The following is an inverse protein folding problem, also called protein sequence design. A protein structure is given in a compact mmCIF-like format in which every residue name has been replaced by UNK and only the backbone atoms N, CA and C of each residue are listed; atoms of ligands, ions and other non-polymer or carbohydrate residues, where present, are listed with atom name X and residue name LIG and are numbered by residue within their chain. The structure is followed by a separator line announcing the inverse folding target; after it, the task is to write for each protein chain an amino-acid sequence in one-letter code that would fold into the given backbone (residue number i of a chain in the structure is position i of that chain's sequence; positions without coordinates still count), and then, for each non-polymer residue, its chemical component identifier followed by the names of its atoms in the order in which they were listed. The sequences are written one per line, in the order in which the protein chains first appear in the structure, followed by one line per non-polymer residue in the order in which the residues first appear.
data_IF_293955723800
#
_entry.id   IF_293955723800
#
_cell.length_a   1.000
_cell.length_b   1.000
_cell.length_c   1.000
_cell.angle_alpha   90.00
_cell.angle_beta   90.00
_cell.angle_gamma   90.00
#
_symmetry.space_group_name_H-M   'P 1'
#
loop_
_entity.id
_entity.type
_entity.pdbx_description
1 polymer ?
#
# COMPACT_ATOMS: atom_id res chain seq x y z
N UNK A 1 38.79 13.75 -40.49
CA UNK A 1 37.41 12.84 -40.25
C UNK A 1 37.46 12.21 -38.35
N UNK A 2 38.24 12.15 -37.57
CA UNK A 2 38.01 11.28 -36.65
C UNK A 2 37.36 11.52 -35.15
N UNK A 3 37.55 13.90 -35.34
CA UNK A 3 37.18 14.50 -34.65
C UNK A 3 35.89 14.37 -34.62
N UNK A 4 35.15 14.75 -35.80
CA UNK A 4 33.23 14.83 -35.59
C UNK A 4 32.69 13.58 -35.49
N UNK A 5 33.37 12.77 -35.57
CA UNK A 5 32.70 11.27 -34.66
C UNK A 5 32.68 11.30 -32.84
N UNK A 6 33.77 11.87 -32.73
CA UNK A 6 34.10 11.82 -30.77
C UNK A 6 32.99 13.16 -30.47
N UNK A 7 32.97 14.08 -31.32
CA UNK A 7 31.75 15.07 -31.02
C UNK A 7 30.41 14.52 -30.96
N UNK A 8 29.93 13.93 -32.44
CA UNK A 8 28.74 13.02 -32.61
C UNK A 8 28.07 12.23 -31.19
N UNK A 9 29.36 11.73 -30.88
CA UNK A 9 29.25 10.78 -29.55
C UNK A 9 28.85 11.18 -28.46
N UNK A 10 29.98 12.26 -28.01
CA UNK A 10 29.47 13.31 -26.93
C UNK A 10 28.36 13.66 -26.56
N UNK A 11 27.74 14.40 -28.00
CA UNK A 11 26.24 14.68 -27.82
C UNK A 11 25.56 13.94 -27.73
N UNK A 12 25.31 12.80 -28.59
CA UNK A 12 24.51 11.40 -28.13
C UNK A 12 24.35 11.02 -26.93
N UNK A 13 25.69 11.20 -26.06
CA UNK A 13 25.60 10.83 -24.80
C UNK A 13 25.23 12.22 -23.69
N UNK A 14 25.13 13.12 -24.17
CA UNK A 14 24.77 14.22 -23.51
C UNK A 14 23.02 14.58 -23.74
N UNK A 15 22.49 14.07 -24.64
CA UNK A 15 20.96 13.90 -25.24
C UNK A 15 20.75 12.46 -24.59
N UNK A 16 21.26 11.56 -24.18
CA UNK A 16 20.71 10.96 -23.95
C UNK A 16 21.01 10.84 -22.15
N UNK A 17 21.95 12.09 -21.72
CA UNK A 17 21.44 12.25 -20.29
C UNK A 17 20.10 13.16 -19.95
N UNK A 18 19.73 13.82 -20.64
CA UNK A 18 18.88 14.77 -20.97
C UNK A 18 17.39 13.92 -20.65
N UNK A 19 17.10 12.54 -20.76
CA UNK A 19 15.76 12.28 -20.56
C UNK A 19 16.30 11.08 -19.25
N UNK A 20 16.94 10.98 -18.76
CA UNK A 20 16.72 10.45 -17.51
C UNK A 20 15.51 11.38 -16.45
N UNK A 21 14.14 10.86 -16.13
CA UNK A 21 13.08 11.12 -15.43
C UNK A 21 13.65 10.95 -14.02
N UNK A 22 14.16 12.29 -13.58
CA UNK A 22 14.91 11.77 -12.34
C UNK A 22 14.09 11.15 -11.28
N UNK A 23 14.68 10.50 -10.33
CA UNK A 23 14.21 9.41 -9.66
C UNK A 23 12.63 10.21 -8.68
N UNK A 24 12.81 11.34 -8.17
CA UNK A 24 12.31 12.38 -7.40
C UNK A 24 10.71 12.58 -8.13
N UNK A 25 10.65 12.24 -9.61
CA UNK A 25 9.62 12.51 -9.91
C UNK A 25 8.56 10.82 -9.88
N UNK A 26 8.95 10.01 -9.70
CA UNK A 26 8.36 8.76 -9.50
C UNK A 26 7.81 8.54 -8.24
N UNK A 27 8.28 9.44 -7.11
CA UNK A 27 8.06 9.40 -5.63
C UNK A 27 6.22 10.35 -5.09
N UNK A 28 6.52 11.48 -6.64
CA UNK A 28 5.11 12.15 -6.86
C UNK A 28 3.73 11.64 -7.22
N UNK A 29 4.00 10.63 -7.96
CA UNK A 29 3.03 9.54 -9.24
C UNK A 29 2.37 8.91 -8.64
N UNK A 30 1.08 8.50 -9.15
CA UNK A 30 0.28 7.75 -9.01
C UNK A 30 0.67 7.03 -9.70
N UNK A 31 0.80 5.37 -8.98
CA UNK A 31 1.19 3.69 -9.86
C UNK A 31 0.17 3.98 -11.67
N UNK A 32 0.35 4.75 -11.96
CA UNK A 32 -0.51 4.22 -13.57
C UNK A 32 -0.65 2.48 -14.02
N UNK A 33 0.17 1.35 -13.78
CA UNK A 33 -0.02 0.18 -13.89
C UNK A 33 -0.98 -0.35 -12.91
N UNK A 34 -1.15 -0.06 -11.75
CA UNK A 34 -2.17 0.07 -10.60
C UNK A 34 -3.49 0.45 -11.42
N UNK A 35 -3.48 1.54 -11.42
CA UNK A 35 -4.83 1.82 -11.63
C UNK A 35 -5.25 1.37 -13.13
N UNK A 36 -4.07 1.00 -14.11
CA UNK A 36 -4.77 0.03 -15.70
C UNK A 36 -5.14 -0.81 -15.20
N UNK A 37 -4.50 -1.31 -14.14
CA UNK A 37 -4.96 -3.51 -13.68
C UNK A 37 -6.20 -3.09 -13.37
N UNK A 38 -6.59 -2.15 -12.72
CA UNK A 38 -7.76 -2.01 -11.32
C UNK A 38 -8.51 -0.79 -11.42
N UNK A 39 -8.79 -0.49 -12.33
CA UNK A 39 -9.62 1.06 -12.64
C UNK A 39 -10.62 1.42 -11.31
N UNK A 40 -10.90 0.49 -10.46
CA UNK A 40 -12.28 0.50 -9.52
C UNK A 40 -11.43 0.73 -8.26
N UNK A 41 -10.32 0.50 -8.17
CA UNK A 41 -9.76 0.71 -6.54
C UNK A 41 -8.53 2.23 -6.54
N UNK A 42 -8.96 2.31 -5.12
CA UNK A 42 -8.31 3.37 -4.80
C UNK A 42 -6.73 3.07 -4.56
N UNK A 43 -5.34 3.90 -5.02
CA UNK A 43 -4.12 3.98 -4.57
C UNK A 43 -3.69 5.22 -4.40
N UNK A 44 -2.91 5.59 -3.17
CA UNK A 44 -2.52 6.79 -2.81
C UNK A 44 -1.04 7.08 -3.96
N UNK A 45 -0.98 8.79 -3.81
CA UNK A 45 0.31 9.09 -4.60
C UNK A 45 1.87 8.41 -4.20
N UNK A 46 2.79 7.83 -4.80
CA UNK A 46 3.87 7.82 -4.54
C UNK A 46 3.78 5.99 -4.00
N UNK A 47 2.75 5.51 -4.10
CA UNK A 47 2.60 3.64 -3.12
C UNK A 47 3.05 3.26 -4.93
N UNK A 48 4.38 2.32 -4.47
CA UNK A 48 4.88 1.18 -5.82
C UNK A 48 4.41 -0.02 -5.20
N UNK A 49 4.22 -1.03 -6.42
CA UNK A 49 4.04 -2.38 -6.36
C UNK A 49 2.56 -2.70 -6.69
N UNK A 50 2.16 -3.82 -7.58
CA UNK A 50 0.84 -3.83 -7.72
C UNK A 50 0.60 -5.74 -6.94
N UNK A 51 -0.25 -5.19 -6.16
CA UNK A 51 -0.70 -6.97 -5.93
C UNK A 51 -1.44 -7.58 -6.67
N UNK A 52 -1.80 -9.28 -5.87
CA UNK A 52 -2.42 -9.63 -6.43
C UNK A 52 -3.82 -9.58 -6.13
N UNK A 53 -4.97 -8.93 -6.32
CA UNK A 53 -6.26 -8.62 -5.89
C UNK A 53 -7.33 -10.17 -6.30
N UNK A 54 -7.92 -10.64 -5.52
CA UNK A 54 -9.04 -11.47 -5.75
C UNK A 54 -10.30 -10.96 -5.51
N UNK A 55 -11.03 -10.47 -6.40
CA UNK A 55 -12.43 -10.18 -6.45
C UNK A 55 -13.35 -11.29 -7.15
N UNK A 56 -14.43 -11.41 -6.17
CA UNK A 56 -15.24 -12.08 -6.52
C UNK A 56 -16.97 -10.93 -6.89
N UNK A 57 -16.97 -9.73 -6.67
CA UNK A 57 -17.75 -8.95 -7.03
C UNK A 57 -18.85 -9.11 -6.10
N UNK A 58 -18.48 -9.18 -4.46
CA UNK A 58 -19.46 -9.38 -4.02
C UNK A 58 -19.43 -7.49 -3.02
N UNK A 59 -19.25 -6.58 -3.59
CA UNK A 59 -19.71 -5.05 -3.16
C UNK A 59 -18.62 -4.67 -2.85
N UNK A 60 -17.60 -5.41 -2.64
CA UNK A 60 -16.51 -4.86 -1.65
C UNK A 60 -15.45 -4.05 -2.65
N UNK A 61 -14.57 -2.81 -1.90
CA UNK A 61 -13.50 -2.93 -2.46
C UNK A 61 -11.76 -2.52 -1.73
N UNK A 62 -10.79 -2.22 -2.45
CA UNK A 62 -9.73 -1.92 -2.11
C UNK A 62 -9.52 -0.46 -1.97
N UNK A 63 -8.99 0.04 -0.75
CA UNK A 63 -8.33 1.79 -0.42
C UNK A 63 -6.73 1.71 -0.38
N UNK A 64 -6.04 1.71 -1.18
CA UNK A 64 -4.58 1.94 -0.76
C UNK A 64 -4.37 3.53 -0.33
N UNK A 65 -3.71 3.77 0.88
CA UNK A 65 -2.78 4.91 0.99
C UNK A 65 -1.69 5.47 0.44
N UNK A 66 -1.21 6.93 0.84
CA UNK A 66 0.10 7.32 -0.46
C UNK A 66 1.34 6.56 0.08
N UNK A 67 2.47 6.54 -0.46
CA UNK A 67 3.67 6.22 0.09
C UNK A 67 3.68 4.70 0.49
N UNK A 68 3.01 4.14 -0.15
CA UNK A 68 2.75 2.31 0.23
C UNK A 68 4.26 1.70 -0.23
N UNK A 69 4.59 0.58 0.45
CA UNK A 69 5.72 -0.06 -0.69
C UNK A 69 5.12 -1.43 -0.77
N UNK A 70 4.60 -2.32 -1.49
CA UNK A 70 4.13 -3.61 -1.62
C UNK A 70 5.13 -4.08 -2.69
N UNK A 71 5.73 -5.30 -1.99
CA UNK A 71 6.46 -6.14 -2.12
C UNK A 71 5.76 -7.36 -3.23
N UNK A 72 6.75 -8.00 -3.88
CA UNK A 72 6.17 -9.15 -4.77
C UNK A 72 5.52 -10.17 -4.45
N UNK A 73 4.83 -10.67 -4.98
CA UNK A 73 3.16 -11.66 -4.54
C UNK A 73 2.24 -11.43 -3.34
N UNK A 74 2.31 -10.34 -3.14
CA UNK A 74 1.18 -9.76 -2.29
C UNK A 74 0.01 -10.42 -3.13
N UNK A 75 -1.04 -10.72 -2.08
CA UNK A 75 -2.03 -11.11 -2.25
C UNK A 75 -3.06 -10.57 -1.69
N UNK A 76 -4.53 -9.90 -2.00
CA UNK A 76 -5.45 -9.42 -1.10
C UNK A 76 -6.63 -9.86 -1.63
N UNK A 77 -7.31 -10.50 -0.90
CA UNK A 77 -8.62 -10.90 -0.73
C UNK A 77 -10.12 -10.18 -0.44
N UNK A 78 -11.05 -9.63 -1.54
CA UNK A 78 -11.85 -9.03 -1.20
C UNK A 78 -13.35 -9.20 -0.87
N UNK A 79 -12.98 -11.15 -0.83
CA UNK A 79 -14.06 -11.95 -0.36
C UNK A 79 -13.84 -13.41 -0.92
N UNK A 80 -14.88 -14.32 -1.20
CA UNK A 80 -14.56 -15.77 -1.83
C UNK A 80 -14.63 -16.80 -0.12
N UNK A 81 -15.50 -16.01 0.85
CA UNK A 81 -15.77 -16.92 1.92
C UNK A 81 -16.73 -17.67 1.54
N UNK A 82 -16.86 -18.91 1.98
CA UNK A 82 -17.40 -20.06 1.38
C UNK A 82 -18.21 -20.22 3.35
N UNK A 83 -19.69 -20.28 3.30
CA UNK A 83 -20.26 -20.33 4.81
C UNK A 83 -19.80 -21.64 5.11
N UNK A 84 -19.43 -21.59 6.26
CA UNK A 84 -18.91 -22.68 7.81
C UNK A 84 -19.85 -22.70 8.22
N UNK A 85 -21.07 -22.30 8.43
CA UNK A 85 -22.38 -22.48 9.05
C UNK A 85 -23.84 -23.16 8.50
N UNK A 86 -23.02 -23.82 7.75
CA UNK A 86 -24.11 -24.64 6.51
C UNK A 86 -23.30 -26.13 7.09
N UNK A 87 -24.57 -27.02 6.47
CA UNK A 87 -24.21 -28.61 6.47
C UNK A 87 -23.03 -28.83 5.76
N UNK A 88 -23.10 -28.10 3.96
CA UNK A 88 -21.88 -27.77 3.74
C UNK A 88 -21.40 -26.56 2.86
N UNK A 89 -20.40 -26.38 2.85
CA UNK A 89 -19.39 -25.21 2.26
C UNK A 89 -19.00 -25.13 1.40
N UNK A 90 -19.96 -26.91 0.14
CA UNK A 90 -20.02 -26.20 -0.93
C UNK A 90 -21.00 -25.42 -1.66
N UNK A 91 -20.72 -24.55 -2.58
CA UNK A 91 -21.61 -23.66 -3.04
C UNK A 91 -22.40 -23.69 -4.31
N UNK A 92 -23.59 -25.00 -3.57
CA UNK A 92 -24.49 -25.31 -4.44
C UNK A 92 -25.18 -24.72 -5.40
N UNK A 93 -25.81 -23.42 -4.75
CA UNK A 93 -26.93 -22.44 -5.27
C UNK A 93 -25.85 -21.94 -6.41
N UNK A 94 -24.78 -21.55 -6.73
CA UNK A 94 -23.96 -20.98 -7.20
C UNK A 94 -23.70 -22.03 -8.64
N UNK A 95 -23.82 -23.27 -8.18
CA UNK A 95 -23.22 -24.49 -9.46
C UNK A 95 -24.29 -25.46 -9.94
N UNK A 96 -25.57 -25.17 -9.30
CA UNK A 96 -26.41 -25.82 -9.77
C UNK A 96 -27.40 -24.54 -11.12
N UNK A 97 -27.57 -25.51 -12.70
CA UNK A 97 -28.20 -24.80 -13.51
C UNK A 97 -29.82 -24.50 -12.86
N UNK A 98 -30.57 -24.59 -12.20
CA UNK A 98 -31.74 -24.29 -12.16
C UNK A 98 -31.34 -23.38 -10.78
N UNK A 99 -32.51 -22.32 -10.99
CA UNK A 99 -32.42 -21.21 -9.51
C UNK A 99 -32.86 -22.05 -8.23
N UNK A 100 -31.98 -21.80 -6.78
CA UNK A 100 -32.22 -22.44 -5.89
C UNK A 100 -33.32 -21.52 -5.17
N UNK A 101 -33.34 -19.83 -5.09
CA UNK A 101 -33.46 -19.07 -4.40
C UNK A 101 -32.88 -18.92 -3.15
N UNK A 102 -31.72 -19.80 -3.06
CA UNK A 102 -30.96 -19.13 -1.55
C UNK A 102 -29.58 -18.48 -2.17
N UNK A 103 -29.44 -17.04 -1.42
CA UNK A 103 -28.82 -16.55 -1.71
C UNK A 103 -27.63 -16.44 -0.66
N UNK A 104 -26.42 -15.86 -0.46
CA UNK A 104 -25.28 -15.50 0.11
C UNK A 104 -24.64 -16.93 1.37
N UNK A 105 -24.68 -17.45 -0.47
CA UNK A 105 -23.54 -18.90 -0.37
C UNK A 105 -21.98 -18.55 -0.46
N UNK A 106 -21.90 -17.16 -0.85
CA UNK A 106 -19.95 -16.67 -0.35
C UNK A 106 -20.46 -15.63 -0.05
N UNK A 107 -19.82 -15.11 0.37
CA UNK A 107 -19.83 -13.95 0.94
C UNK A 107 -18.41 -13.39 1.66
N UNK A 108 -18.06 -11.74 1.85
CA UNK A 108 -16.98 -11.01 1.95
C UNK A 108 -17.26 -10.64 3.24
N UNK A 109 -16.04 -10.73 4.21
CA UNK A 109 -16.28 -9.46 5.54
C UNK A 109 -16.04 -7.64 5.42
N UNK A 110 -15.91 -7.46 4.34
CA UNK A 110 -15.95 -5.77 3.34
C UNK A 110 -14.64 -5.94 3.27
N UNK A 111 -14.78 -4.34 2.72
CA UNK A 111 -13.62 -3.63 2.41
C UNK A 111 -12.42 -4.09 2.64
N UNK A 112 -11.09 -3.73 1.80
CA UNK A 112 -9.81 -3.71 2.76
C UNK A 112 -9.53 -2.15 2.82
N UNK A 113 -8.85 -1.72 3.31
CA UNK A 113 -8.36 -0.56 3.76
C UNK A 113 -6.80 -0.51 4.41
N UNK A 114 -6.13 0.06 3.55
CA UNK A 114 -4.91 0.05 3.60
C UNK A 114 -4.51 1.50 3.91
N UNK A 115 -3.54 1.62 4.91
CA UNK A 115 -2.79 3.39 5.43
C UNK A 115 -1.74 4.03 4.71
N UNK A 116 -1.44 5.05 4.57
CA UNK A 116 -0.06 5.43 4.09
C UNK A 116 0.71 5.44 4.67
N UNK A 117 1.87 5.34 3.97
CA UNK A 117 3.52 4.71 4.77
C UNK A 117 3.47 3.02 4.58
N UNK A 118 2.72 2.43 4.68
CA UNK A 118 2.57 1.00 4.71
C UNK A 118 3.38 0.06 3.84
N UNK A 119 4.25 -1.05 4.48
CA UNK A 119 4.67 -1.70 3.79
C UNK A 119 4.62 -3.02 4.20
N UNK A 120 3.93 -3.62 2.89
CA UNK A 120 3.62 -4.80 2.32
C UNK A 120 4.46 -5.88 2.09
N UNK A 121 5.10 -6.66 2.58
CA UNK A 121 6.19 -7.23 2.77
C UNK A 121 6.21 -8.84 1.39
N UNK A 122 7.18 -9.12 1.05
CA UNK A 122 6.40 -10.66 -0.13
C UNK A 122 5.38 -11.31 0.39
N UNK A 123 4.67 -11.98 -0.33
CA UNK A 123 4.16 -12.73 -0.42
C UNK A 123 3.43 -13.02 1.22
N UNK A 124 2.92 -11.86 1.38
CA UNK A 124 2.08 -11.03 2.28
C UNK A 124 0.38 -11.82 1.81
N UNK A 125 -0.02 -12.25 2.76
CA UNK A 125 -1.99 -12.31 2.31
C UNK A 125 -2.62 -11.51 3.51
N UNK A 126 -3.80 -10.55 2.85
CA UNK A 126 -4.64 -9.63 3.72
C UNK A 126 -6.07 -10.27 3.28
N UNK A 127 -6.60 -10.43 4.42
CA UNK A 127 -8.30 -11.12 4.01
C UNK A 127 -9.51 -9.86 4.35
N UNK A 128 -10.42 -10.46 3.33
CA UNK A 128 -11.42 -9.04 3.41
C UNK A 128 -11.81 -8.78 4.76
N UNK A 129 -12.37 -7.34 4.59
CA UNK A 129 -12.90 -6.51 5.80
C UNK A 129 -11.73 -6.28 6.53
N UNK A 130 -10.27 -6.35 5.97
CA UNK A 130 -8.81 -5.80 7.12
C UNK A 130 -8.83 -4.22 6.78
N UNK A 131 -8.50 -3.88 7.88
CA UNK A 131 -8.25 -2.47 7.76
C UNK A 131 -6.68 -2.75 8.27
N UNK A 132 -5.44 -1.96 7.84
CA UNK A 132 -4.36 -1.58 7.78
C UNK A 132 -3.72 -0.33 8.56
N UNK A 133 -3.72 -0.14 9.44
CA UNK A 133 -3.45 0.92 9.71
C UNK A 133 -1.67 1.61 9.18
N UNK A 134 -1.77 3.36 9.39
CA UNK A 134 -0.81 3.82 8.56
C UNK A 134 0.65 3.79 9.51
N UNK A 135 1.60 3.29 8.44
CA UNK A 135 3.21 3.21 8.75
C UNK A 135 3.26 1.75 9.42
N UNK A 136 1.91 0.76 9.44
CA UNK A 136 2.29 -0.16 9.36
C UNK A 136 3.06 -1.67 8.25
N UNK A 137 3.74 -2.38 9.36
CA UNK A 137 4.81 -3.24 8.51
C UNK A 137 4.13 -4.93 8.64
N UNK A 138 3.68 -4.97 7.80
CA UNK A 138 3.32 -6.84 7.05
C UNK A 138 4.58 -7.82 7.12
N UNK A 139 5.15 -8.59 7.85
CA UNK A 139 6.29 -9.32 7.46
C UNK A 139 5.74 -9.98 6.15
N UNK A 140 7.16 -10.93 5.75
CA UNK A 140 7.28 -11.89 4.53
C UNK A 140 6.20 -12.98 4.66
N UNK A 141 5.25 -13.69 4.30
CA UNK A 141 4.17 -14.20 4.37
C UNK A 141 3.44 -14.40 5.34
N UNK A 142 2.94 -13.66 5.88
CA UNK A 142 1.91 -12.98 6.86
C UNK A 142 0.78 -13.49 6.42
N UNK A 143 -0.62 -13.63 7.17
CA UNK A 143 -1.68 -14.00 6.96
C UNK A 143 -2.92 -13.32 7.63
N UNK A 144 -2.70 -11.99 7.10
CA UNK A 144 -3.49 -11.08 8.07
C UNK A 144 -5.11 -11.25 8.36
N UNK A 145 -5.60 -11.57 8.82
CA UNK A 145 -6.92 -12.34 9.24
C UNK A 145 -7.84 -10.70 10.08
N UNK A 146 -7.25 -9.56 10.82
CA UNK A 146 -7.67 -8.79 11.91
C UNK A 146 -6.90 -7.57 11.13
N UNK A 147 -7.67 -6.51 12.13
CA UNK A 147 -7.28 -4.90 11.89
C UNK A 147 -5.73 -5.22 12.68
N UNK A 148 -4.82 -4.29 11.88
CA UNK A 148 -3.59 -3.95 11.98
C UNK A 148 -3.47 -2.67 12.39
N UNK A 149 -2.67 -2.52 14.30
CA UNK A 149 -2.87 -0.84 14.46
C UNK A 149 -1.92 -0.30 13.71
N UNK A 150 -1.63 1.60 13.30
CA UNK A 150 -1.03 2.27 12.90
C UNK A 150 0.63 2.07 13.77
N UNK A 151 1.08 1.66 13.25
CA UNK A 151 2.74 1.62 13.22
C UNK A 151 2.79 0.48 14.15
N UNK A 152 2.34 -0.84 13.42
CA UNK A 152 2.35 -1.75 14.27
C UNK A 152 3.25 -2.58 13.34
N UNK A 153 4.41 -3.49 13.85
CA UNK A 153 4.68 -5.02 12.37
C UNK A 153 3.98 -6.20 13.13
N UNK A 154 3.25 -6.60 12.66
CA UNK A 154 2.57 -7.81 12.72
C UNK A 154 3.54 -9.09 11.26
N UNK A 155 3.38 -10.05 12.07
CA UNK A 155 3.65 -11.49 11.05
C UNK A 155 3.14 -12.76 11.60
N UNK A 156 3.48 -13.52 10.52
CA UNK A 156 2.76 -15.20 11.30
C UNK A 156 1.28 -15.62 10.42
N UNK A 157 0.91 -16.67 10.57
CA UNK A 157 0.03 -17.35 9.75
C UNK A 157 -1.06 -17.64 11.14
N UNK A 158 -1.72 -17.50 11.76
CA UNK A 158 -2.15 -15.71 11.31
C UNK A 158 -1.23 -14.90 11.53
N UNK A 159 -1.62 -14.03 11.56
CA UNK A 159 -0.77 -12.95 11.35
C UNK A 159 -0.78 -12.19 13.28
N UNK A 160 0.61 -12.00 13.82
CA UNK A 160 0.18 -11.69 15.24
C UNK A 160 0.98 -9.90 15.68
N UNK A 161 0.86 -9.46 16.56
CA UNK A 161 1.16 -8.38 16.60
C UNK A 161 2.52 -9.22 17.24
N UNK A 162 3.75 -8.79 16.39
CA UNK A 162 5.29 -8.39 16.97
C UNK A 162 6.03 -7.22 17.80
N UNK A 163 5.86 -6.26 18.05
CA UNK A 163 5.72 -4.74 18.34
C UNK A 163 5.22 -3.67 17.88
N UNK A 164 5.79 -2.38 17.83
CA UNK A 164 5.74 -1.21 17.85
C UNK A 164 6.89 -0.79 17.11
N UNK A 165 6.86 0.09 15.87
CA UNK A 165 7.73 0.84 15.54
C UNK A 165 8.53 1.70 16.14
N UNK A 166 7.51 2.21 17.03
CA UNK A 166 7.76 3.48 17.75
C UNK A 166 6.79 3.62 19.17
N UNK A 167 7.64 4.33 20.40
CA UNK A 167 6.47 4.35 21.65
C UNK A 167 5.26 5.06 20.92
N UNK A 168 4.35 5.07 21.88
CA UNK A 168 3.20 5.63 21.97
C UNK A 168 2.82 6.72 21.80
N UNK A 169 3.46 8.07 21.87
CA UNK A 169 3.58 9.10 22.34
C UNK A 169 4.22 9.53 20.94
N UNK A 170 5.31 8.89 20.11
CA UNK A 170 5.81 9.06 18.76
C UNK A 170 4.84 8.57 17.90
N UNK A 171 4.12 7.84 17.72
CA UNK A 171 3.06 7.20 16.99
C UNK A 171 1.68 8.16 16.93
N UNK A 172 1.48 8.45 18.42
CA UNK A 172 0.25 9.68 18.00
C UNK A 172 0.19 10.94 17.70
N UNK A 173 1.78 11.45 17.65
CA UNK A 173 2.30 12.39 16.86
C UNK A 173 2.60 12.49 15.36
N UNK A 174 3.30 11.07 14.88
CA UNK A 174 2.91 11.16 13.62
C UNK A 174 1.89 11.05 13.10
N UNK A 175 0.32 10.24 13.82
CA UNK A 175 -0.39 10.14 13.16
C UNK A 175 -1.46 11.80 13.07
N UNK A 176 -0.68 13.03 13.74
CA UNK A 176 -1.24 13.75 14.48
C UNK A 176 -0.31 14.83 13.03
N UNK A 177 0.16 14.69 13.03
CA UNK A 177 1.18 15.45 11.70
C UNK A 177 0.58 15.07 10.41
N UNK A 178 0.43 13.76 10.24
CA UNK A 178 0.09 12.75 8.36
C UNK A 178 0.94 13.63 7.54
N UNK A 179 2.08 13.15 7.82
CA UNK A 179 3.04 13.82 6.72
C UNK A 179 2.95 13.27 5.43
N UNK A 180 2.61 12.19 5.22
CA UNK A 180 1.96 11.74 3.77
C UNK A 180 0.94 12.73 3.12
N UNK A 181 0.72 13.97 3.48
CA UNK A 181 -0.09 14.91 3.24
C UNK A 181 0.20 15.79 3.03
N UNK A 182 1.38 16.41 3.19
CA UNK A 182 2.17 17.35 2.80
C UNK A 182 2.38 17.60 1.55
N UNK A 183 2.34 18.75 1.13
CA UNK A 183 3.19 19.11 -0.38
C UNK A 183 4.17 18.63 -0.74
N UNK A 184 4.12 18.19 -2.12
CA UNK A 184 5.13 17.36 -2.32
C UNK A 184 6.67 18.18 -1.94
N UNK A 185 6.73 19.48 -2.38
CA UNK A 185 7.89 20.48 -1.99
C UNK A 185 8.57 20.09 -0.72
N UNK A 186 7.53 20.47 0.01
CA UNK A 186 7.49 20.29 1.75
C UNK A 186 8.37 18.70 2.36
N UNK A 187 7.84 17.88 1.35
CA UNK A 187 8.78 16.39 1.49
C UNK A 187 10.09 16.38 1.08
N UNK A 188 10.14 16.86 -0.55
CA UNK A 188 11.29 16.89 -1.28
C UNK A 188 12.65 17.66 0.08
N UNK A 189 12.33 18.61 0.36
CA UNK A 189 13.04 19.92 0.49
C UNK A 189 13.49 18.79 2.15
N UNK A 190 12.67 18.51 2.89
CA UNK A 190 12.72 17.17 4.11
C UNK A 190 13.13 16.23 4.13
N UNK A 191 13.55 15.54 2.92
CA UNK A 191 13.72 14.09 2.81
C UNK A 191 14.90 13.57 3.83
N UNK A 192 16.03 14.49 3.78
CA UNK A 192 16.88 14.47 4.87
C UNK A 192 16.54 13.74 6.62
N UNK A 193 15.49 14.60 6.70
CA UNK A 193 14.52 14.68 8.25
C UNK A 193 13.77 13.51 8.21
N UNK A 194 13.18 12.92 7.54
CA UNK A 194 11.87 11.98 7.08
C UNK A 194 12.62 11.01 6.92
N UNK A 195 13.57 10.42 6.39
CA UNK A 195 14.68 9.39 6.31
C UNK A 195 15.91 8.98 7.52
N UNK A 196 15.77 9.65 8.74
CA UNK A 196 16.68 9.83 10.03
C UNK A 196 16.11 8.50 10.63
N UNK A 197 16.64 8.21 11.40
CA UNK A 197 16.49 7.60 12.53
C UNK A 197 16.20 8.52 13.70
N UNK A 198 16.47 9.67 14.13
CA UNK A 198 16.04 10.87 15.12
C UNK A 198 15.03 11.25 14.24
N UNK A 199 13.48 10.66 14.91
CA UNK A 199 12.71 10.96 14.66
C UNK A 199 11.95 12.44 15.41
N UNK A 200 12.51 12.67 16.06
CA UNK A 200 12.31 13.69 16.96
C UNK A 200 12.68 15.30 16.37
N UNK A 201 13.58 15.00 15.47
CA UNK A 201 13.98 16.16 14.66
C UNK A 201 13.08 16.58 13.28
N UNK A 202 12.60 15.36 13.15
CA UNK A 202 11.45 15.52 12.43
C UNK A 202 9.80 15.98 12.33
N UNK A 203 9.76 15.27 13.76
CA UNK A 203 8.41 16.05 14.67
C UNK A 203 8.77 16.81 14.45
N UNK A 204 9.37 18.17 15.37
CA UNK A 204 9.72 19.41 15.33
C UNK A 204 9.46 19.82 14.52
N UNK A 205 10.05 19.39 13.39
CA UNK A 205 9.45 20.11 11.67
C UNK A 205 8.31 20.08 11.45
N UNK A 206 7.95 18.97 11.40
CA UNK A 206 5.94 18.19 11.25
C UNK A 206 5.32 19.04 11.58
N UNK A 207 5.35 19.50 12.70
CA UNK A 207 4.49 19.84 13.96
C UNK A 207 4.56 21.30 13.62
N UNK A 208 5.76 22.10 13.72
CA UNK A 208 5.86 23.05 13.05
C UNK A 208 4.75 23.92 12.13
N UNK A 209 5.38 23.05 11.03
CA UNK A 209 4.68 22.91 9.88
C UNK A 209 3.24 23.05 9.66
N UNK A 210 2.56 21.91 10.47
CA UNK A 210 1.37 22.25 10.47
C UNK A 210 0.46 23.32 11.67
N UNK A 211 1.23 23.80 12.52
CA UNK A 211 0.77 24.62 12.81
C UNK A 211 0.68 26.54 12.50
N UNK A 212 1.37 26.33 11.25
CA UNK A 212 1.40 27.52 10.43
C UNK A 212 0.82 26.97 9.03
N UNK A 213 -0.02 26.27 8.81
CA UNK A 213 -1.24 26.10 7.49
C UNK A 213 -2.38 26.19 8.54
#
# INVERSE_FOLDING_TARGET
MKVKAVERFIRQKILKRGKKKTREDKCFQINTKFTEKYPDYAIGIGTYGIPHVHDWQQGTTLNIGAYGSIAANVQIFLGGHHRVDWVTTYPFPERLAAPTGIEDCVASNGDVNIGSDVWLASNAIILSGVTIGHGAVIANAAVVTKDVEPYSIVGGNPAKHLKYRFSSSIRERLLAVKWWDFPHQIIANNIDKLCSSDIEVFLEFAEAFRKNE
#
